data_IF_804784676738
#
_entry.id   IF_804784676738
#
_cell.length_a   1.000
_cell.length_b   1.000
_cell.length_c   1.000
_cell.angle_alpha   90.00
_cell.angle_beta   90.00
_cell.angle_gamma   90.00
#
_symmetry.space_group_name_H-M   'P 1'
#
loop_
_entity.id
_entity.type
_entity.pdbx_description
1 polymer ?
#
# COMPACT_ATOMS: atom_id res chain seq x y z
N UNK A 1 -10.56 16.91 -7.77
CA UNK A 1 -10.21 15.38 -8.10
C UNK A 1 -11.17 14.85 -8.48
N UNK A 2 -11.42 14.44 -9.51
CA UNK A 2 -11.92 13.62 -10.20
C UNK A 2 -11.70 12.75 -11.45
N UNK A 3 -10.36 11.87 -11.47
CA UNK A 3 -9.92 11.27 -12.16
C UNK A 3 -9.33 9.81 -11.46
N UNK A 4 -10.22 8.68 -11.37
CA UNK A 4 -10.29 7.79 -10.15
C UNK A 4 -9.83 6.62 -11.23
N UNK A 5 -10.83 5.94 -12.51
CA UNK A 5 -10.79 5.13 -13.07
C UNK A 5 -9.79 5.26 -13.69
N UNK A 6 -8.65 4.24 -14.12
CA UNK A 6 -7.71 3.92 -15.22
C UNK A 6 -7.71 4.09 -16.34
N UNK A 7 -8.65 3.77 -17.20
CA UNK A 7 -9.78 3.50 -18.58
C UNK A 7 -10.34 4.76 -18.76
N UNK A 8 -11.14 5.40 -18.16
CA UNK A 8 -11.93 6.70 -18.56
C UNK A 8 -12.13 7.55 -17.51
N UNK A 9 -11.04 7.16 -16.84
CA UNK A 9 -10.92 8.72 -15.31
C UNK A 9 -12.56 8.92 -14.64
N UNK A 10 -13.84 8.30 -14.91
CA UNK A 10 -14.51 8.55 -14.47
C UNK A 10 -14.72 7.92 -12.80
N UNK A 11 -15.64 8.83 -11.73
CA UNK A 11 -15.60 8.53 -10.60
C UNK A 11 -15.60 7.13 -10.10
N UNK A 12 -15.05 5.97 -9.00
CA UNK A 12 -15.72 4.82 -8.90
C UNK A 12 -16.42 4.58 -8.10
N UNK A 13 -17.58 3.44 -8.16
CA UNK A 13 -18.57 3.27 -7.12
C UNK A 13 -18.20 2.33 -6.34
N UNK A 14 -18.66 2.40 -5.02
CA UNK A 14 -18.61 1.20 -3.88
C UNK A 14 -19.67 0.32 -3.56
N UNK A 15 -20.00 -1.14 -3.55
CA UNK A 15 -20.97 -1.73 -3.41
C UNK A 15 -20.82 -2.69 -1.85
N UNK A 16 -21.78 -2.89 -2.02
CA UNK A 16 -21.88 -3.79 -0.68
C UNK A 16 -21.32 -5.05 -0.27
N UNK A 17 -22.28 -5.42 -1.72
CA UNK A 17 -21.84 -7.01 -1.70
C UNK A 17 -20.80 -7.37 -3.03
N UNK A 18 -19.82 -8.69 -3.36
CA UNK A 18 -19.51 -8.95 -4.04
C UNK A 18 -20.29 -9.39 -4.95
N UNK A 19 -19.78 -8.26 -6.77
CA UNK A 19 -20.33 -9.00 -7.65
C UNK A 19 -19.09 -9.35 -8.80
N UNK A 20 -19.31 -10.68 -9.76
CA UNK A 20 -18.27 -10.97 -10.46
C UNK A 20 -17.52 -9.71 -11.47
N UNK A 21 -16.71 -9.40 -11.64
CA UNK A 21 -16.07 -8.33 -12.65
C UNK A 21 -14.73 -9.24 -13.46
N UNK A 22 -14.99 -8.56 -14.89
CA UNK A 22 -13.56 -8.98 -15.51
C UNK A 22 -12.66 -7.98 -15.73
N UNK A 23 -11.53 -8.20 -15.38
CA UNK A 23 -10.68 -7.17 -15.51
C UNK A 23 -10.41 -6.60 -17.44
N UNK A 24 -10.70 -5.15 -17.09
CA UNK A 24 -10.37 -4.89 -18.34
C UNK A 24 -8.89 -4.83 -19.08
N UNK A 25 -7.69 -4.72 -18.41
CA UNK A 25 -6.54 -4.96 -18.83
C UNK A 25 -6.11 -6.87 -18.91
N UNK A 26 -6.59 -7.87 -18.47
CA UNK A 26 -5.99 -8.97 -18.02
C UNK A 26 -6.88 -9.94 -18.08
N UNK A 27 -8.09 -9.51 -18.41
CA UNK A 27 -9.60 -10.58 -18.65
C UNK A 27 -9.62 -11.85 -17.83
N UNK A 28 -8.93 -11.36 -16.49
CA UNK A 28 -9.16 -12.23 -14.96
C UNK A 28 -10.65 -11.69 -14.39
N UNK A 29 -11.62 -13.08 -14.32
CA UNK A 29 -12.75 -12.94 -13.46
C UNK A 29 -12.35 -12.94 -12.26
N UNK A 30 -13.10 -11.84 -11.24
CA UNK A 30 -12.84 -12.11 -9.60
C UNK A 30 -13.98 -11.38 -9.19
N UNK A 31 -14.34 -11.66 -8.12
CA UNK A 31 -15.06 -10.93 -7.14
C UNK A 31 -14.48 -9.51 -6.52
N UNK A 32 -15.48 -8.31 -7.03
CA UNK A 32 -15.04 -7.25 -6.08
C UNK A 32 -16.14 -6.36 -5.59
N UNK A 33 -15.85 -5.34 -4.94
CA UNK A 33 -16.74 -4.14 -4.56
C UNK A 33 -16.58 -3.33 -4.80
N UNK A 34 -15.52 -2.88 -5.68
CA UNK A 34 -15.50 -1.70 -6.20
C UNK A 34 -15.13 -1.72 -8.37
N UNK A 35 -15.84 -0.58 -8.78
CA UNK A 35 -15.89 -0.80 -10.24
C UNK A 35 -15.80 1.04 -10.44
N UNK A 36 -15.59 1.22 -11.66
CA UNK A 36 -16.03 2.61 -12.60
C UNK A 36 -17.28 2.73 -12.64
N UNK A 37 -18.52 3.80 -12.21
CA UNK A 37 -19.70 4.45 -12.30
C UNK A 37 -20.12 3.60 -14.06
N UNK A 38 -19.10 3.45 -14.75
CA UNK A 38 -19.47 2.87 -16.24
C UNK A 38 -18.84 1.74 -16.77
N UNK A 39 -18.85 1.09 -15.26
CA UNK A 39 -18.93 -1.03 -15.31
C UNK A 39 -17.42 -0.80 -15.51
N UNK A 40 -16.50 -0.54 -15.62
CA UNK A 40 -14.86 -0.57 -15.94
C UNK A 40 -14.39 -1.17 -14.70
N UNK A 41 -13.29 -2.41 -14.78
CA UNK A 41 -12.82 -2.66 -13.87
C UNK A 41 -11.11 -3.30 -14.06
N UNK A 42 -10.53 -3.30 -13.02
CA UNK A 42 -9.38 -3.38 -13.12
C UNK A 42 -8.76 -3.70 -11.64
N UNK A 43 -8.41 -5.12 -12.14
CA UNK A 43 -7.46 -6.25 -10.75
C UNK A 43 -6.30 -5.42 -10.28
N UNK A 44 -6.22 -5.45 -8.77
CA UNK A 44 -5.50 -5.25 -7.86
C UNK A 44 -3.69 -5.32 -8.77
N UNK A 45 -3.77 -6.78 -9.16
CA UNK A 45 -2.24 -7.16 -9.70
C UNK A 45 -2.14 -6.53 -10.98
N UNK A 46 -3.01 -5.91 -12.04
CA UNK A 46 -2.82 -5.27 -13.05
C UNK A 46 -2.62 -3.75 -12.77
N UNK A 47 -2.86 -3.00 -11.38
CA UNK A 47 -2.92 -1.85 -11.27
C UNK A 47 -1.75 -1.82 -9.91
N UNK A 48 -1.47 -2.64 -9.50
CA UNK A 48 -0.09 -2.92 -9.10
C UNK A 48 1.55 -2.91 -9.73
N UNK A 49 1.29 -3.31 -11.06
CA UNK A 49 2.20 -3.27 -11.68
C UNK A 49 3.57 -2.48 -12.28
N UNK A 50 2.97 -0.95 -11.83
CA UNK A 50 3.90 0.20 -11.29
C UNK A 50 4.92 -0.19 -10.26
N UNK A 51 4.30 -1.13 -9.21
CA UNK A 51 5.21 -0.85 -7.97
C UNK A 51 7.05 -1.34 -8.07
N UNK A 52 7.34 -1.38 -9.02
CA UNK A 52 8.69 -2.17 -9.17
C UNK A 52 9.89 -1.18 -9.03
N UNK A 53 8.59 0.23 -10.01
CA UNK A 53 9.46 1.25 -10.00
C UNK A 53 9.86 1.67 -8.47
N UNK A 54 8.73 1.90 -7.66
CA UNK A 54 9.17 2.07 -6.29
C UNK A 54 10.21 1.34 -5.61
N UNK A 55 10.61 0.39 -6.26
CA UNK A 55 12.02 -0.42 -5.59
C UNK A 55 12.92 0.22 -5.73
N UNK A 56 12.86 1.01 -7.24
CA UNK A 56 13.99 1.51 -7.65
C UNK A 56 14.44 3.33 -6.87
N UNK A 57 13.54 3.75 -6.05
CA UNK A 57 13.40 5.07 -6.12
C UNK A 57 13.99 4.65 -3.95
N UNK A 58 13.27 3.29 -3.63
CA UNK A 58 13.84 3.34 -2.36
C UNK A 58 15.14 2.58 -2.12
N UNK A 59 15.93 2.08 -3.20
CA UNK A 59 17.12 1.40 -3.27
C UNK A 59 17.80 3.18 -3.63
N UNK A 60 17.90 4.03 -3.93
CA UNK A 60 18.79 5.30 -4.63
C UNK A 60 18.41 6.48 -3.75
N UNK A 61 17.40 6.08 -2.71
CA UNK A 61 17.05 7.33 -1.57
C UNK A 61 17.90 7.24 -0.31
N UNK A 62 18.95 8.26 -0.06
CA UNK A 62 19.94 8.10 1.18
C UNK A 62 19.20 9.44 2.46
N UNK A 63 17.86 9.75 2.07
CA UNK A 63 17.22 10.37 3.42
C UNK A 63 16.65 9.54 4.59
N UNK A 64 17.00 9.87 6.17
CA UNK A 64 16.60 9.36 6.79
C UNK A 64 15.08 9.40 7.37
N UNK A 65 14.42 10.84 6.79
CA UNK A 65 13.42 10.77 7.13
C UNK A 65 12.33 10.11 5.96
N UNK A 66 11.39 9.41 6.45
CA UNK A 66 10.82 8.34 6.15
C UNK A 66 9.93 9.68 4.76
N UNK A 67 8.92 10.31 5.26
CA UNK A 67 8.53 11.35 4.58
C UNK A 67 8.51 11.93 3.57
N UNK A 68 10.26 12.21 3.26
CA UNK A 68 11.07 12.37 2.04
C UNK A 68 10.49 11.52 1.19
N UNK A 69 11.36 10.08 1.60
CA UNK A 69 10.53 9.02 0.43
C UNK A 69 9.83 8.50 0.13
N UNK A 70 8.62 8.89 0.98
CA UNK A 70 7.28 8.85 0.68
C UNK A 70 7.00 9.63 -0.40
N UNK A 71 7.44 10.56 0.06
CA UNK A 71 6.57 11.83 -1.19
C UNK A 71 6.94 11.89 -2.35
N UNK A 72 8.89 11.22 -2.58
CA UNK A 72 9.37 11.27 -3.83
C UNK A 72 8.52 9.66 -5.20
N UNK A 73 8.18 8.93 -4.20
CA UNK A 73 7.07 8.13 -4.75
C UNK A 73 5.83 8.24 -4.80
N UNK A 74 5.19 9.24 -3.92
CA UNK A 74 3.74 9.54 -4.34
C UNK A 74 4.23 10.64 -5.42
N UNK A 75 4.89 11.20 -5.55
CA UNK A 75 5.38 12.27 -6.94
C UNK A 75 5.35 11.14 -8.27
N UNK A 76 5.32 10.10 -8.46
CA UNK A 76 5.05 9.34 -9.92
C UNK A 76 4.12 9.38 -10.37
N UNK A 77 3.96 9.40 -11.44
CA UNK A 77 2.70 9.24 -12.28
C UNK A 77 1.71 8.10 -11.87
N UNK A 78 2.60 7.07 -11.77
CA UNK A 78 2.07 5.51 -11.29
C UNK A 78 1.35 5.90 -9.84
N UNK A 79 1.38 6.72 -9.33
CA UNK A 79 0.90 6.53 -7.75
C UNK A 79 -0.25 7.04 -7.77
N UNK A 80 -1.90 6.19 -8.04
CA UNK A 80 -2.78 6.67 -8.39
C UNK A 80 -3.29 6.84 -7.09
N UNK A 81 -4.41 7.91 -6.82
CA UNK A 81 -5.27 8.45 -5.71
C UNK A 81 -6.05 7.13 -5.43
N UNK A 82 -6.18 6.59 -4.42
CA UNK A 82 -6.95 5.54 -3.66
C UNK A 82 -6.40 4.51 -4.31
N UNK A 83 -5.27 4.57 -5.09
CA UNK A 83 -4.51 2.92 -5.92
C UNK A 83 -3.87 2.25 -4.09
N UNK A 84 -4.12 0.63 -4.47
CA UNK A 84 -3.86 -0.05 -3.37
C UNK A 84 -1.82 -0.07 -3.07
N UNK A 85 -1.29 0.46 -4.32
CA UNK A 85 0.14 1.11 -4.02
C UNK A 85 0.44 1.57 -2.82
N UNK A 86 -0.67 2.85 -2.08
CA UNK A 86 -0.27 3.02 -1.20
C UNK A 86 -0.29 2.03 0.20
N UNK A 87 -0.68 1.24 -0.17
CA UNK A 87 -0.61 -0.09 1.06
C UNK A 87 1.18 -0.54 0.91
N UNK A 88 1.77 -0.27 0.25
CA UNK A 88 3.07 -0.70 0.55
C UNK A 88 4.11 0.29 0.93
N UNK A 89 3.76 1.61 0.36
CA UNK A 89 4.66 2.66 -0.45
C UNK A 89 5.42 3.17 1.42
N UNK A 90 4.19 3.45 2.01
CA UNK A 90 4.73 3.66 3.57
C UNK A 90 5.63 2.92 4.24
N UNK A 91 5.56 1.47 4.55
CA UNK A 91 6.42 0.62 4.88
C UNK A 91 7.83 0.19 3.90
N UNK A 92 7.99 0.66 2.93
CA UNK A 92 9.16 1.20 2.02
C UNK A 92 9.39 2.02 2.17
N UNK A 93 9.12 3.12 2.46
CA UNK A 93 9.93 4.27 2.81
C UNK A 93 10.10 4.51 4.35
N UNK A 94 9.60 4.02 5.68
CA UNK A 94 10.12 3.41 6.41
C UNK A 94 11.43 2.31 6.38
N UNK A 95 11.58 1.05 5.75
CA UNK A 95 12.32 0.30 5.61
C UNK A 95 13.64 0.99 4.92
N UNK A 96 13.62 1.81 4.09
CA UNK A 96 14.63 3.16 3.75
C UNK A 96 15.60 4.00 4.46
N UNK A 97 14.54 4.39 5.11
CA UNK A 97 14.74 5.30 6.32
C UNK A 97 15.71 4.34 7.47
N UNK A 98 14.95 3.32 7.50
CA UNK A 98 15.55 2.58 8.78
C UNK A 98 17.10 2.69 8.12
N UNK A 99 17.19 1.58 7.37
CA UNK A 99 18.86 1.41 6.55
C UNK A 99 19.66 2.62 6.72
N UNK A 100 19.12 4.05 6.06
CA UNK A 100 20.04 4.53 6.08
C UNK A 100 20.31 5.05 7.24
N UNK A 101 19.54 4.96 8.63
CA UNK A 101 19.74 5.03 10.04
C UNK A 101 20.58 4.50 10.64
N UNK A 102 21.21 3.35 9.38
CA UNK A 102 22.18 2.52 10.34
C UNK A 102 21.77 1.26 10.68
N UNK A 103 20.00 1.18 10.19
CA UNK A 103 19.55 -0.23 10.80
C UNK A 103 20.57 -1.41 10.12
N UNK A 104 20.16 -2.49 10.49
CA UNK A 104 20.81 -3.77 10.11
C UNK A 104 20.16 -4.55 9.16
N UNK A 105 19.41 -4.61 7.93
CA UNK A 105 18.73 -4.96 7.14
C UNK A 105 18.97 -5.14 5.83
N UNK A 106 19.07 -6.04 4.98
CA UNK A 106 19.12 -6.49 3.65
C UNK A 106 17.86 -5.60 2.50
N UNK A 107 18.08 -4.00 2.71
CA UNK A 107 17.06 -3.40 2.32
C UNK A 107 16.27 -4.22 0.79
N UNK A 108 17.11 -4.87 -0.19
CA UNK A 108 16.43 -5.47 -1.25
C UNK A 108 15.99 -6.20 -0.84
N UNK A 109 15.99 -7.58 0.05
CA UNK A 109 14.95 -8.58 0.46
C UNK A 109 13.88 -7.88 1.37
N UNK A 110 14.23 -7.06 2.14
CA UNK A 110 12.95 -6.27 2.67
C UNK A 110 11.86 -5.77 1.80
N UNK A 111 12.29 -4.78 1.19
CA UNK A 111 11.37 -4.27 0.10
C UNK A 111 10.51 -5.37 -0.61
N UNK A 112 11.35 -6.25 -1.26
CA UNK A 112 10.31 -7.06 -2.06
C UNK A 112 9.66 -7.90 -0.46
N UNK A 113 9.89 -8.13 0.32
CA UNK A 113 9.13 -9.08 1.39
C UNK A 113 7.55 -8.05 1.80
N UNK A 114 8.02 -6.50 1.84
CA UNK A 114 7.37 -5.90 1.62
C UNK A 114 6.44 -5.39 0.82
N UNK A 115 6.72 -5.67 -0.73
CA UNK A 115 5.70 -5.55 -1.51
C UNK A 115 4.85 -6.88 -1.63
N UNK A 116 5.64 -7.75 -1.37
CA UNK A 116 4.43 -9.08 -1.50
C UNK A 116 3.75 -9.26 -0.08
N UNK A 117 3.72 -8.83 0.44
CA UNK A 117 2.74 -8.48 1.80
C UNK A 117 1.71 -7.51 1.75
N UNK A 118 2.06 -6.42 1.19
CA UNK A 118 1.41 -5.20 0.74
C UNK A 118 0.84 -5.30 -0.37
N UNK A 119 0.72 -6.26 -1.23
CA UNK A 119 -0.34 -6.65 -2.35
C UNK A 119 -1.08 -7.56 -2.12
N UNK A 120 -0.97 -8.26 -1.01
CA UNK A 120 -1.81 -9.20 -0.64
C UNK A 120 -2.81 -8.13 0.46
N UNK A 121 -3.09 -7.10 1.17
CA UNK A 121 -4.10 -5.86 1.26
C UNK A 121 -4.64 -5.70 0.26
N UNK A 122 -6.44 -5.81 0.05
CA UNK A 122 -7.03 -5.50 -0.80
C UNK A 122 -7.60 -4.09 -1.03
N UNK A 123 -7.44 -3.38 -2.42
CA UNK A 123 -8.10 -2.64 -2.35
C UNK A 123 -9.51 -2.31 -1.56
N UNK A 124 -9.32 -0.77 -0.60
CA UNK A 124 -10.73 -0.48 0.27
C UNK A 124 -10.51 -1.20 0.87
N UNK A 125 -9.60 -1.77 1.74
CA UNK A 125 -9.55 -2.11 3.22
C UNK A 125 -9.75 -1.25 4.30
N UNK A 126 -9.36 0.25 3.92
CA UNK A 126 -9.65 1.18 5.00
C UNK A 126 -11.09 1.26 5.70
N UNK A 127 -12.23 0.99 4.55
CA UNK A 127 -13.45 1.02 4.37
C UNK A 127 -14.21 -0.47 4.67
N UNK A 128 -13.55 -1.81 3.94
CA UNK A 128 -14.57 -2.70 3.96
C UNK A 128 -13.87 -3.63 5.26
N UNK A 129 -12.77 -3.65 5.71
CA UNK A 129 -12.24 -4.42 7.38
C UNK A 129 -11.74 -2.83 8.45
N UNK A 130 -12.41 -2.02 8.27
CA UNK A 130 -11.68 -0.67 9.17
C UNK A 130 -10.37 -0.56 9.70
N UNK A 131 -9.73 -1.07 8.62
CA UNK A 131 -7.93 -0.68 9.02
C UNK A 131 -7.25 -0.27 7.51
N UNK A 132 -6.69 1.08 8.22
CA UNK A 132 -5.91 2.02 7.28
C UNK A 132 -4.45 0.91 6.63
N UNK A 133 -4.35 0.87 5.28
CA UNK A 133 -3.31 0.23 4.39
C UNK A 133 -2.35 0.66 5.03
N UNK A 134 -2.29 2.05 5.46
CA UNK A 134 -0.84 2.66 5.55
C UNK A 134 -0.70 2.10 7.32
N UNK A 135 -1.42 1.96 7.85
CA UNK A 135 -1.08 1.24 9.27
C UNK A 135 -0.79 0.00 9.29
N UNK A 136 -1.37 -0.80 8.53
CA UNK A 136 -1.05 -2.20 8.20
C UNK A 136 0.04 -2.39 7.85
N UNK A 137 0.89 -1.27 6.66
CA UNK A 137 1.91 -1.34 6.28
C UNK A 137 3.11 -1.06 7.10
N UNK A 138 2.47 -0.10 8.31
CA UNK A 138 3.90 -0.11 9.23
C UNK A 138 4.27 -1.00 10.54
N UNK A 139 2.57 -1.85 10.71
CA UNK A 139 2.95 -3.06 11.21
C UNK A 139 4.14 -4.39 10.11
N UNK A 140 3.54 -4.09 9.31
CA UNK A 140 4.75 -4.93 8.22
C UNK A 140 5.83 -4.72 8.71
N UNK A 141 6.70 -3.76 8.24
CA UNK A 141 7.30 -3.08 8.55
C UNK A 141 8.46 -3.55 9.60
N UNK A 142 7.65 -3.09 10.78
CA UNK A 142 8.19 -3.30 12.20
C UNK A 142 8.28 -5.04 12.39
N UNK A 143 7.28 -5.77 11.36
CA UNK A 143 7.42 -7.21 11.66
C UNK A 143 8.76 -7.70 10.66
N UNK A 144 8.92 -7.14 9.37
CA UNK A 144 10.24 -7.15 8.57
C UNK A 144 11.32 -7.11 9.65
N UNK A 145 11.51 -6.12 10.21
CA UNK A 145 12.97 -5.26 10.89
C UNK A 145 12.76 -6.06 12.14
N UNK A 146 11.63 -6.57 12.81
CA UNK A 146 12.41 -7.71 13.78
C UNK A 146 12.25 -9.16 13.48
N UNK A 147 11.80 -9.50 12.72
CA UNK A 147 11.69 -11.06 12.15
C UNK A 147 10.48 -11.33 12.76
N UNK A 148 9.24 -10.69 13.17
CA UNK A 148 7.95 -10.76 13.39
C UNK A 148 7.55 -12.46 12.81
N UNK A 149 6.82 -13.08 13.65
CA UNK A 149 6.29 -14.22 13.23
C UNK A 149 4.70 -14.44 13.98
N UNK A 150 3.97 -15.30 13.42
CA UNK A 150 2.96 -15.54 13.98
C UNK A 150 2.89 -16.56 15.56
N UNK A 151 4.36 -16.79 15.49
CA UNK A 151 4.59 -17.83 16.88
C UNK A 151 5.88 -16.35 17.96
N UNK A 152 5.55 -15.03 17.34
CA UNK A 152 6.49 -14.36 18.59
C UNK A 152 5.44 -13.82 19.28
N UNK A 153 6.30 -13.47 20.44
CA UNK A 153 5.55 -12.62 21.27
C UNK A 153 5.88 -11.27 21.39
N UNK A 154 6.52 -11.07 22.08
CA UNK A 154 6.90 -9.09 21.96
C UNK A 154 6.90 -8.66 20.72
N UNK A 155 7.75 -8.96 19.68
CA UNK A 155 7.38 -8.23 18.29
C UNK A 155 6.20 -8.70 17.26
N UNK A 156 5.04 -9.60 18.11
CA UNK A 156 4.27 -9.70 17.67
C UNK A 156 3.32 -8.51 18.34
N UNK A 157 3.28 -8.34 19.51
CA UNK A 157 2.70 -7.53 20.35
C UNK A 157 3.15 -5.69 19.49
N UNK A 158 3.95 -5.33 19.76
CA UNK A 158 4.69 -4.23 18.92
C UNK A 158 4.13 -4.03 17.49
N UNK A 159 4.43 -5.17 16.17
CA UNK A 159 3.64 -5.03 14.72
C UNK A 159 1.84 -4.73 15.26
N UNK A 160 1.44 -5.32 16.19
CA UNK A 160 0.24 -5.05 16.26
C UNK A 160 -0.34 -3.58 16.69
N UNK A 161 0.63 -3.13 18.13
CA UNK A 161 0.58 -1.87 18.50
C UNK A 161 0.71 -0.85 17.58
N UNK A 162 1.92 -0.85 16.06
CA UNK A 162 2.27 -0.01 15.42
C UNK A 162 0.93 0.25 14.43
N UNK A 163 0.23 -0.82 13.96
CA UNK A 163 -0.72 -1.05 12.66
C UNK A 163 -1.88 -0.03 13.57
N UNK A 164 -2.56 0.01 14.94
CA UNK A 164 -3.40 0.69 15.23
C UNK A 164 -2.71 2.51 16.20
N UNK A 165 -1.40 2.21 15.75
CA UNK A 165 -1.10 3.51 16.76
C UNK A 165 -1.25 4.90 15.91
N UNK A 166 -2.09 4.60 14.40
CA UNK A 166 -2.61 6.07 14.10
C UNK A 166 -3.67 6.19 14.29
N UNK A 167 -3.20 7.06 14.77
CA UNK A 167 -4.02 8.06 16.15
C UNK A 167 -4.99 9.25 15.50
N UNK A 168 -6.77 9.62 14.89
CA UNK A 168 -6.94 10.70 15.24
C UNK A 168 -6.43 11.44 13.99
N UNK A 169 -5.90 11.80 13.35
CA UNK A 169 -5.18 12.82 12.16
C UNK A 169 -6.29 12.42 11.21
N UNK A 170 -7.52 13.37 10.90
CA UNK A 170 -8.10 13.20 9.91
C UNK A 170 -6.88 13.82 8.75
N UNK A 171 -6.12 14.02 8.79
CA UNK A 171 -5.15 13.75 7.61
C UNK A 171 -4.36 12.50 7.02
N UNK A 172 -5.29 11.47 7.58
CA UNK A 172 -4.76 10.06 6.81
C UNK A 172 -5.36 9.91 5.71
N UNK A 173 -7.01 10.95 5.66
CA UNK A 173 -7.84 10.87 4.58
C UNK A 173 -6.90 11.41 3.38
N UNK A 174 -6.24 12.74 4.05
CA UNK A 174 -5.68 13.96 3.15
C UNK A 174 -4.25 13.47 2.68
N UNK A 175 -3.67 12.58 2.88
CA UNK A 175 -2.22 11.92 2.79
C UNK A 175 -2.92 11.26 1.28
N UNK A 176 -4.34 11.50 0.97
CA UNK A 176 -4.56 10.99 -0.49
C UNK A 176 -4.89 12.47 -0.58
N UNK A 177 -3.80 13.38 -1.20
CA UNK A 177 -4.46 14.71 -1.61
C UNK A 177 -5.24 14.60 -3.10
#
# INVERSE_FOLDING_TARGET
MKEECLICRAPLEYLQEDIEMECELCHKKEKSKTRCINGHYVCNECHMQGIDSLLGICMGETSKNPVIILNQMMSRPSCHMHGPEHHTMVGMALLAAYRNSGGNIDLKKALAEMSNRGRSVPGGACGFWGACGAGISTGMFLSIVTGSTPLGKDNFGLAHKMSFLQKEDEDCFYLCP
#
